data_IF_999374305860
#
_entry.id   IF_999374305860
#
_cell.length_a   1.000
_cell.length_b   1.000
_cell.length_c   1.000
_cell.angle_alpha   90.00
_cell.angle_beta   90.00
_cell.angle_gamma   90.00
#
_symmetry.space_group_name_H-M   'P 1'
#
loop_
_entity.id
_entity.type
_entity.pdbx_description
1 polymer ?
#
# COMPACT_ATOMS: atom_id res chain seq x y z
N UNK A 1 -3.01 -30.10 -1.07
CA UNK A 1 -2.31 -30.00 0.40
C UNK A 1 -1.21 -29.28 0.21
N UNK A 2 -1.50 -28.39 0.92
CA UNK A 2 -1.07 -26.16 0.64
C UNK A 2 0.77 -27.03 1.48
N UNK A 3 1.44 -26.75 0.88
CA UNK A 3 2.93 -27.59 1.64
C UNK A 3 3.48 -25.96 1.75
N UNK A 4 2.53 -24.67 2.49
CA UNK A 4 2.81 -23.43 3.21
C UNK A 4 2.58 -23.75 4.66
N UNK A 5 2.33 -24.95 5.05
CA UNK A 5 2.62 -25.32 6.67
C UNK A 5 4.71 -25.57 7.10
N UNK A 6 5.46 -25.68 6.01
CA UNK A 6 6.02 -25.98 6.36
C UNK A 6 7.04 -24.87 6.81
N UNK A 7 6.39 -23.83 6.23
CA UNK A 7 7.35 -22.20 6.53
C UNK A 7 7.68 -21.85 7.41
N UNK A 8 6.57 -22.24 8.76
CA UNK A 8 5.76 -21.43 9.60
C UNK A 8 6.25 -21.69 10.77
N UNK A 9 6.84 -20.78 11.49
CA UNK A 9 7.64 -20.85 13.44
C UNK A 9 6.94 -22.21 13.52
N UNK A 10 7.06 -22.58 14.91
CA UNK A 10 6.82 -23.67 15.61
C UNK A 10 5.80 -22.81 16.69
N UNK A 11 4.20 -23.76 16.89
CA UNK A 11 3.27 -22.83 17.38
C UNK A 11 2.24 -21.97 16.93
N UNK A 12 3.04 -21.60 15.56
CA UNK A 12 1.81 -20.46 14.41
C UNK A 12 1.72 -21.23 13.55
N UNK A 13 0.12 -21.34 13.67
CA UNK A 13 -1.08 -22.18 12.95
C UNK A 13 -1.60 -21.33 11.29
N UNK A 14 -1.32 -20.44 11.33
CA UNK A 14 -1.90 -19.58 10.48
C UNK A 14 -1.07 -17.82 9.51
N UNK A 15 -0.63 -17.47 8.86
CA UNK A 15 -0.22 -15.95 8.85
C UNK A 15 -1.18 -15.01 9.69
N UNK A 16 -2.04 -15.22 9.70
CA UNK A 16 -2.62 -14.15 10.81
C UNK A 16 -2.02 -14.25 12.00
N UNK A 17 -1.58 -15.28 12.36
CA UNK A 17 -0.92 -15.51 13.98
C UNK A 17 0.42 -14.73 13.85
N UNK A 18 1.29 -15.11 12.69
CA UNK A 18 2.57 -14.89 12.45
C UNK A 18 2.51 -12.84 12.37
N UNK A 19 1.72 -12.66 12.02
CA UNK A 19 1.48 -11.12 11.76
C UNK A 19 1.31 -10.79 12.96
N UNK A 20 0.20 -10.88 13.87
CA UNK A 20 0.17 -10.35 15.04
C UNK A 20 1.09 -10.52 16.10
N UNK A 21 1.95 -11.44 15.88
CA UNK A 21 3.26 -11.77 16.67
C UNK A 21 3.95 -10.60 16.46
N UNK A 22 4.50 -10.96 15.05
CA UNK A 22 5.25 -9.45 14.16
C UNK A 22 4.79 -8.56 15.12
N UNK A 23 4.01 -7.56 14.87
CA UNK A 23 2.71 -6.45 14.88
C UNK A 23 3.22 -5.90 16.76
N UNK A 24 3.17 -7.44 17.59
CA UNK A 24 3.65 -7.07 18.90
C UNK A 24 4.64 -6.56 19.27
N UNK A 25 5.98 -7.75 18.70
CA UNK A 25 7.23 -7.28 18.52
C UNK A 25 7.71 -5.87 18.33
N UNK A 26 6.90 -5.22 16.94
CA UNK A 26 7.27 -3.70 16.92
C UNK A 26 6.53 -2.83 17.66
N UNK A 27 5.73 -3.17 18.63
CA UNK A 27 4.86 -2.67 19.51
C UNK A 27 6.08 -2.10 20.69
N UNK A 28 6.65 -3.60 21.06
CA UNK A 28 7.83 -3.98 22.03
C UNK A 28 8.65 -2.71 21.84
N UNK A 29 9.39 -2.63 20.71
CA UNK A 29 10.54 -1.63 20.19
C UNK A 29 10.07 -0.23 20.20
N UNK A 30 8.85 -0.02 19.70
CA UNK A 30 8.27 1.05 19.84
C UNK A 30 8.06 1.78 21.30
N UNK A 31 7.56 0.95 22.23
CA UNK A 31 7.25 1.17 23.35
C UNK A 31 8.88 1.44 24.14
N UNK A 32 10.01 0.71 23.60
CA UNK A 32 10.98 0.79 24.19
C UNK A 32 11.63 2.36 24.03
N UNK A 33 11.09 3.21 22.42
CA UNK A 33 11.99 4.27 21.65
C UNK A 33 11.08 5.42 22.43
N UNK A 34 9.95 5.36 23.13
CA UNK A 34 9.14 6.32 23.55
C UNK A 34 9.72 6.12 25.17
N UNK A 35 10.16 5.08 25.56
CA UNK A 35 10.36 5.43 27.12
C UNK A 35 11.44 6.04 27.06
N UNK A 36 12.80 5.87 25.99
CA UNK A 36 13.90 6.19 25.73
C UNK A 36 13.79 8.12 25.22
N UNK A 37 12.64 8.66 24.94
CA UNK A 37 12.44 9.63 24.52
C UNK A 37 12.46 9.73 23.00
N UNK A 38 12.39 8.82 22.20
CA UNK A 38 12.30 8.79 20.67
C UNK A 38 14.37 9.05 20.60
N UNK A 39 15.24 8.05 22.01
CA UNK A 39 16.80 8.13 21.52
C UNK A 39 17.05 7.05 20.81
N UNK A 40 17.71 6.95 19.82
CA UNK A 40 18.37 5.40 19.76
C UNK A 40 18.95 4.84 20.33
N UNK A 41 19.06 4.11 20.92
CA UNK A 41 20.00 2.99 21.80
C UNK A 41 20.29 1.63 21.49
N UNK A 42 21.24 1.28 20.89
CA UNK A 42 21.56 0.23 20.04
C UNK A 42 21.73 -1.31 21.32
N UNK A 43 22.64 -0.51 22.11
CA UNK A 43 22.70 -2.22 22.99
C UNK A 43 21.19 -2.30 24.23
N UNK A 44 20.59 -1.32 24.07
CA UNK A 44 19.02 -1.71 24.60
C UNK A 44 17.91 -2.16 23.52
N UNK A 45 18.22 -2.22 22.25
CA UNK A 45 17.62 -2.60 21.45
C UNK A 45 17.70 -4.07 21.00
N UNK A 46 19.39 -3.87 21.18
CA UNK A 46 19.59 -5.42 20.91
C UNK A 46 19.33 -6.55 22.38
N UNK A 47 19.28 -5.97 23.10
CA UNK A 47 19.04 -6.59 24.48
C UNK A 47 17.02 -7.20 24.33
N UNK A 48 16.67 -6.51 23.89
CA UNK A 48 15.18 -7.15 23.56
C UNK A 48 15.30 -8.36 23.39
N UNK A 49 14.66 -9.55 23.90
CA UNK A 49 14.41 -10.77 23.62
C UNK A 49 13.60 -10.58 22.06
N UNK A 50 12.44 -9.72 21.31
CA UNK A 50 12.54 -10.16 20.04
C UNK A 50 13.22 -9.40 18.93
N UNK A 51 14.10 -8.96 19.56
CA UNK A 51 15.59 -8.61 18.61
C UNK A 51 16.66 -9.39 18.81
N UNK A 52 16.76 -9.84 19.96
CA UNK A 52 17.86 -10.84 20.04
C UNK A 52 18.36 -12.62 19.32
N UNK A 53 16.67 -12.49 18.79
CA UNK A 53 16.35 -14.11 18.33
C UNK A 53 16.91 -13.96 16.71
N UNK A 54 17.39 -13.21 16.23
CA UNK A 54 17.43 -12.20 14.80
C UNK A 54 18.65 -12.70 14.32
N UNK A 55 19.08 -12.78 13.45
CA UNK A 55 20.75 -12.34 12.63
C UNK A 55 21.31 -10.95 12.88
N UNK A 56 22.73 -10.90 12.92
CA UNK A 56 23.32 -9.40 12.48
C UNK A 56 22.71 -8.44 11.65
N UNK A 57 22.39 -8.57 10.55
CA UNK A 57 21.92 -8.53 9.18
C UNK A 57 20.63 -7.74 9.30
N UNK A 58 19.91 -8.61 10.45
CA UNK A 58 18.09 -8.01 10.56
C UNK A 58 18.25 -7.24 11.61
N UNK A 59 19.39 -7.34 12.64
CA UNK A 59 19.15 -6.59 14.08
C UNK A 59 19.89 -4.96 13.39
N UNK A 60 20.65 -5.36 12.33
CA UNK A 60 21.26 -4.18 12.08
C UNK A 60 20.06 -2.84 11.24
N UNK A 61 18.96 -3.91 10.40
CA UNK A 61 18.11 -2.91 9.82
C UNK A 61 17.14 -3.17 10.41
N UNK A 62 16.71 -3.59 11.50
CA UNK A 62 16.16 -2.95 13.34
C UNK A 62 16.25 -1.52 13.68
N UNK A 63 17.72 -1.11 13.85
CA UNK A 63 18.43 -0.36 14.42
C UNK A 63 18.44 0.75 13.69
N UNK A 64 18.39 0.80 12.04
CA UNK A 64 18.41 1.31 10.83
C UNK A 64 16.90 1.93 11.08
N UNK A 65 15.68 1.29 11.30
CA UNK A 65 14.05 1.69 10.94
C UNK A 65 14.55 2.10 12.61
N UNK A 66 14.90 2.16 13.61
CA UNK A 66 14.49 2.75 14.83
C UNK A 66 15.02 4.78 14.55
N UNK A 67 16.30 4.37 14.01
CA UNK A 67 16.94 5.48 13.51
C UNK A 67 15.89 6.52 12.69
N UNK A 68 15.45 5.99 11.81
CA UNK A 68 14.43 6.67 10.65
C UNK A 68 13.00 7.15 11.41
N UNK A 69 12.66 6.33 12.83
CA UNK A 69 11.77 6.64 13.28
C UNK A 69 12.13 7.76 14.14
N UNK A 70 13.30 7.97 15.00
CA UNK A 70 13.46 8.80 16.09
C UNK A 70 13.81 10.27 15.31
N UNK A 71 14.97 10.28 14.05
CA UNK A 71 15.62 11.22 13.37
C UNK A 71 14.36 11.69 12.46
N UNK A 72 13.19 11.34 11.91
CA UNK A 72 12.58 11.74 10.91
C UNK A 72 11.18 11.80 11.42
N UNK A 73 10.71 10.50 11.30
CA UNK A 73 9.49 10.28 11.53
C UNK A 73 8.71 10.69 12.92
N UNK A 74 9.21 10.28 13.86
CA UNK A 74 9.13 11.14 15.03
C UNK A 74 8.96 13.02 15.17
N UNK A 75 9.85 13.31 14.78
CA UNK A 75 9.62 15.11 14.72
C UNK A 75 8.81 15.56 13.55
N UNK A 76 8.32 14.96 12.70
CA UNK A 76 7.74 15.41 11.65
C UNK A 76 6.16 14.92 12.33
N UNK A 77 6.10 13.77 13.00
CA UNK A 77 4.52 13.84 13.70
C UNK A 77 4.43 14.85 14.57
N UNK A 78 5.31 15.69 15.67
CA UNK A 78 5.66 16.46 15.84
C UNK A 78 4.76 17.84 15.45
N UNK A 79 5.30 18.23 14.41
CA UNK A 79 4.56 18.97 13.37
C UNK A 79 3.57 19.16 12.36
N UNK A 80 2.63 17.72 13.18
CA UNK A 80 1.17 18.43 12.54
C UNK A 80 0.50 19.22 12.82
N UNK A 81 0.61 19.91 13.92
CA UNK A 81 -0.15 21.20 14.67
C UNK A 81 0.08 21.97 13.46
N UNK A 82 1.48 21.91 12.56
CA UNK A 82 0.50 22.75 10.79
C UNK A 82 -0.83 23.04 10.58
N UNK A 83 -1.07 22.04 10.45
CA UNK A 83 -2.16 22.10 9.77
C UNK A 83 -3.45 23.11 10.12
N UNK A 84 -3.29 23.41 11.84
CA UNK A 84 -4.08 24.24 12.54
C UNK A 84 -3.36 25.85 12.06
N UNK A 85 -2.13 25.94 12.09
CA UNK A 85 -1.35 26.85 12.33
C UNK A 85 -1.67 27.36 10.50
N UNK A 86 -1.08 26.70 9.79
CA UNK A 86 -1.34 26.88 8.05
C UNK A 86 -2.64 27.36 7.79
N UNK A 87 -3.54 26.50 8.56
CA UNK A 87 -5.05 26.51 7.55
C UNK A 87 -5.25 28.57 8.57
N UNK A 88 -4.52 28.61 9.67
CA UNK A 88 -5.02 30.51 10.20
C UNK A 88 -4.52 31.05 9.12
N UNK A 89 -3.08 30.66 8.50
CA UNK A 89 -2.05 31.80 7.77
C UNK A 89 -2.69 31.89 6.06
N UNK A 90 -3.38 30.79 5.51
CA UNK A 90 -4.43 30.92 4.76
C UNK A 90 -5.39 31.61 4.58
N UNK A 91 -6.20 31.70 5.43
CA UNK A 91 -7.23 32.48 5.80
C UNK A 91 -6.69 34.14 6.02
N UNK A 92 -5.55 34.37 6.63
CA UNK A 92 -4.66 35.51 6.50
C UNK A 92 -3.82 35.84 5.06
N UNK A 93 -4.47 34.93 3.91
CA UNK A 93 -3.54 35.19 3.37
C UNK A 93 -2.25 35.11 2.96
N UNK A 94 -0.95 34.30 3.37
CA UNK A 94 -0.23 34.31 3.69
C UNK A 94 0.25 32.75 3.09
N UNK A 95 1.50 32.97 1.93
CA UNK A 95 2.19 31.83 1.43
C UNK A 95 2.45 30.87 2.38
N UNK A 96 1.89 29.27 2.02
CA UNK A 96 2.20 28.20 2.69
C UNK A 96 3.11 27.33 1.17
N UNK A 97 4.10 26.89 1.92
CA UNK A 97 4.63 26.41 1.14
C UNK A 97 4.52 24.90 0.56
N UNK A 98 3.91 24.48 -0.40
CA UNK A 98 3.44 23.39 -1.23
C UNK A 98 3.72 22.11 -0.34
N UNK A 99 3.49 21.02 -0.15
CA UNK A 99 4.54 19.44 -0.13
C UNK A 99 3.34 18.50 -0.93
N UNK A 100 4.04 17.36 -0.93
CA UNK A 100 3.65 16.38 -1.74
C UNK A 100 2.24 15.80 -0.35
N UNK A 101 0.72 15.69 -1.87
CA UNK A 101 -0.58 14.96 -0.90
C UNK A 101 -0.44 13.42 -0.62
N UNK A 102 -1.15 13.48 0.28
CA UNK A 102 -1.36 11.88 0.07
C UNK A 102 -1.80 11.15 1.89
N UNK A 103 -1.38 10.30 2.02
CA UNK A 103 -2.59 9.14 3.66
C UNK A 103 -0.75 8.55 3.70
N UNK A 104 -0.41 9.71 5.00
CA UNK A 104 0.56 9.42 5.91
C UNK A 104 0.66 8.24 6.30
N UNK A 105 -0.77 7.48 6.86
CA UNK A 105 -0.83 6.46 7.44
C UNK A 105 -1.22 5.19 6.57
N UNK A 106 -1.28 5.01 5.31
CA UNK A 106 -0.49 4.02 4.24
C UNK A 106 0.82 3.97 3.30
N UNK A 107 1.53 4.23 4.26
CA UNK A 107 3.25 4.23 4.09
C UNK A 107 4.03 5.34 3.36
N UNK A 108 2.70 6.41 2.95
CA UNK A 108 3.54 7.80 3.49
C UNK A 108 4.23 8.36 3.84
N UNK A 109 5.39 8.01 4.56
CA UNK A 109 5.96 8.63 5.83
C UNK A 109 6.72 9.82 5.42
N UNK A 110 7.40 10.12 4.34
CA UNK A 110 7.54 11.38 3.24
C UNK A 110 6.31 12.34 3.04
N UNK A 111 5.15 12.38 3.04
CA UNK A 111 4.35 13.30 3.21
C UNK A 111 4.31 14.39 4.81
N UNK A 112 4.80 13.70 5.49
CA UNK A 112 5.08 14.40 6.89
C UNK A 112 6.09 15.56 6.81
N UNK A 113 5.76 16.27 7.69
CA UNK A 113 4.65 16.81 7.85
C UNK A 113 3.05 17.29 7.55
N UNK A 114 2.14 17.36 7.81
CA UNK A 114 0.99 17.69 7.59
C UNK A 114 0.59 18.85 7.46
N UNK A 115 -0.39 19.51 6.59
CA UNK A 115 -0.55 20.96 6.91
C UNK A 115 -0.35 21.64 6.01
N UNK A 116 0.53 21.26 4.61
CA UNK A 116 0.98 21.84 3.34
C UNK A 116 0.16 21.57 2.49
N UNK A 117 -0.40 20.60 2.85
CA UNK A 117 -1.21 19.88 1.08
C UNK A 117 -2.40 19.68 1.60
N UNK A 118 -3.49 19.50 1.27
CA UNK A 118 -5.24 18.71 1.12
C UNK A 118 -4.50 16.98 1.44
N UNK A 119 -5.30 16.20 2.20
CA UNK A 119 -5.11 14.86 2.16
C UNK A 119 -5.62 14.60 0.81
N UNK A 120 -5.53 13.78 0.00
CA UNK A 120 -5.76 13.44 -1.49
C UNK A 120 -4.51 12.40 -2.25
N UNK A 121 -5.49 11.66 -2.70
CA UNK A 121 -4.89 10.83 -4.30
C UNK A 121 -5.10 11.39 -5.59
N UNK A 122 -3.63 11.66 -6.32
CA UNK A 122 -4.41 12.38 -7.74
C UNK A 122 -4.53 11.36 -8.29
N UNK A 123 -6.80 11.10 -8.75
CA UNK A 123 -6.78 10.05 -9.74
C UNK A 123 -5.95 9.68 -11.08
N UNK A 124 -5.45 10.73 -11.47
CA UNK A 124 -4.27 10.12 -12.72
C UNK A 124 -3.12 9.44 -12.24
N UNK A 125 -2.71 9.26 -11.32
CA UNK A 125 -1.65 8.24 -10.90
C UNK A 125 -2.33 6.98 -10.68
N UNK A 126 -3.83 6.37 -10.20
CA UNK A 126 -4.01 5.39 -10.74
C UNK A 126 -4.25 4.23 -11.47
N UNK A 127 -3.86 3.03 -11.52
CA UNK A 127 -3.64 2.70 -10.43
C UNK A 127 -1.50 3.19 -10.32
N UNK A 128 -0.96 3.02 -9.41
CA UNK A 128 0.45 3.18 -9.19
C UNK A 128 1.32 2.02 -9.77
N UNK A 129 2.26 2.10 -10.19
CA UNK A 129 3.02 0.78 -10.74
C UNK A 129 3.53 -0.26 -9.40
N UNK A 130 3.43 0.32 -8.65
CA UNK A 130 3.44 -0.66 -7.33
C UNK A 130 1.99 -1.51 -7.08
N UNK A 131 1.06 -0.93 -7.24
CA UNK A 131 -0.42 -1.11 -6.99
C UNK A 131 -0.55 -1.82 -7.79
N UNK A 132 0.33 -1.99 -9.31
CA UNK A 132 0.06 -2.41 -10.49
C UNK A 132 0.72 -4.01 -10.23
N UNK A 133 1.44 -4.06 -9.77
CA UNK A 133 2.21 -5.31 -9.05
C UNK A 133 1.36 -6.15 -8.60
N UNK A 134 0.91 -5.33 -7.13
CA UNK A 134 0.23 -6.14 -5.79
C UNK A 134 -1.35 -6.57 -6.62
N UNK A 135 -2.17 -5.64 -7.47
CA UNK A 135 -3.33 -6.46 -8.18
C UNK A 135 -2.87 -7.27 -9.17
N UNK A 136 -2.16 -7.20 -9.87
CA UNK A 136 -1.69 -8.53 -10.84
C UNK A 136 -1.35 -9.69 -9.89
N UNK A 137 -0.59 -9.74 -8.62
CA UNK A 137 -0.64 -11.07 -8.33
C UNK A 137 -2.11 -11.28 -7.93
N UNK A 138 -2.75 -10.59 -7.06
CA UNK A 138 -3.87 -10.77 -6.43
C UNK A 138 -5.21 -11.32 -7.77
N UNK A 139 -5.11 -10.81 -9.07
CA UNK A 139 -5.76 -11.47 -10.08
C UNK A 139 -5.03 -12.47 -10.71
N UNK A 140 -4.30 -13.14 -10.53
CA UNK A 140 -3.61 -14.47 -10.44
C UNK A 140 -4.07 -15.48 -9.56
N UNK A 141 -3.87 -14.93 -8.10
CA UNK A 141 -4.07 -15.57 -7.33
C UNK A 141 -5.65 -16.06 -7.33
N UNK A 142 -6.90 -15.08 -7.79
CA UNK A 142 -7.89 -15.57 -8.06
C UNK A 142 -7.89 -16.61 -9.04
N UNK A 143 -7.62 -16.20 -10.43
CA UNK A 143 -7.63 -17.37 -11.29
C UNK A 143 -7.03 -18.59 -10.92
N UNK A 144 -5.85 -18.53 -10.02
CA UNK A 144 -5.05 -19.84 -9.59
C UNK A 144 -5.91 -20.69 -8.63
N UNK A 145 -6.41 -20.16 -7.72
CA UNK A 145 -7.87 -20.80 -6.85
C UNK A 145 -8.57 -21.83 -7.67
N UNK A 146 -9.40 -20.88 -8.05
CA UNK A 146 -10.40 -21.11 -9.28
C UNK A 146 -9.85 -22.36 -9.96
N UNK A 147 -9.04 -22.08 -10.62
CA UNK A 147 -8.33 -23.37 -11.64
C UNK A 147 -8.80 -24.39 -10.69
N UNK A 148 -7.75 -24.29 -9.64
CA UNK A 148 -7.65 -25.49 -8.33
C UNK A 148 -8.66 -26.38 -7.94
N UNK A 149 -10.24 -25.43 -7.83
CA UNK A 149 -11.39 -26.11 -6.78
C UNK A 149 -12.36 -26.62 -8.64
N UNK A 150 -12.11 -25.45 -9.53
CA UNK A 150 -12.82 -26.19 -10.54
C UNK A 150 -12.61 -26.65 -11.49
N UNK A 151 -11.27 -26.79 -11.60
CA UNK A 151 -10.49 -27.67 -13.02
C UNK A 151 -10.29 -26.84 -14.73
N UNK A 152 -11.12 -25.68 -14.22
CA UNK A 152 -10.92 -25.07 -15.88
C UNK A 152 -10.97 -23.41 -14.94
N UNK A 153 -10.81 -22.38 -16.00
CA UNK A 153 -10.41 -20.83 -16.09
C UNK A 153 -12.40 -20.51 -15.32
N UNK A 154 -12.38 -19.31 -15.16
CA UNK A 154 -13.91 -18.41 -15.12
C UNK A 154 -13.65 -18.14 -16.35
N UNK A 155 -15.03 -18.10 -16.18
CA UNK A 155 -15.90 -17.43 -17.92
C UNK A 155 -15.54 -15.53 -17.87
N UNK A 156 -16.42 -15.70 -15.98
CA UNK A 156 -15.93 -14.21 -15.48
C UNK A 156 -16.02 -13.75 -13.77
N UNK A 157 -15.58 -12.54 -13.77
CA UNK A 157 -15.47 -12.63 -12.26
C UNK A 157 -15.93 -10.80 -11.96
N UNK A 158 -16.74 -10.90 -10.88
CA UNK A 158 -17.47 -9.75 -10.11
C UNK A 158 -16.18 -9.50 -8.90
N UNK A 159 -15.79 -8.02 -9.20
CA UNK A 159 -15.48 -6.90 -8.51
C UNK A 159 -15.88 -5.98 -8.07
N UNK A 160 -15.71 -5.49 -6.58
CA UNK A 160 -16.07 -4.21 -5.97
C UNK A 160 -15.23 -3.65 -6.12
N UNK A 161 -15.32 -2.32 -6.76
CA UNK A 161 -14.80 -0.97 -6.97
C UNK A 161 -14.64 -0.15 -5.65
N UNK A 162 -14.46 -0.04 -4.65
CA UNK A 162 -14.98 1.00 -3.56
C UNK A 162 -13.32 1.87 -3.98
N UNK A 163 -14.29 3.08 -4.17
CA UNK A 163 -13.00 4.57 -3.69
C UNK A 163 -12.32 4.75 -2.92
N UNK A 164 -12.68 4.57 -1.53
CA UNK A 164 -11.79 4.56 -0.32
C UNK A 164 -10.84 3.76 -0.29
N UNK A 165 -11.18 2.20 -0.62
CA UNK A 165 -9.99 1.42 -0.65
C UNK A 165 -9.15 1.46 -1.93
N UNK A 166 -9.61 2.14 -2.98
CA UNK A 166 -8.83 2.54 -4.06
C UNK A 166 -7.83 3.55 -3.43
N UNK A 167 -8.36 4.35 -3.27
CA UNK A 167 -7.24 5.92 -2.28
C UNK A 167 -6.21 5.23 -1.53
N UNK A 168 -7.11 4.40 -0.96
CA UNK A 168 -5.67 4.38 0.28
C UNK A 168 -4.75 2.88 -0.58
N UNK A 169 -5.63 2.01 -0.82
CA UNK A 169 -4.38 1.24 -2.03
C UNK A 169 -3.37 2.04 -3.24
N UNK A 170 -3.87 2.63 -3.24
CA UNK A 170 -3.24 3.38 -4.96
C UNK A 170 -3.54 2.83 -6.04
N UNK A 171 -5.09 2.05 -5.92
CA UNK A 171 -5.48 1.03 -7.24
C UNK A 171 -5.47 0.17 -7.17
N UNK A 172 -5.08 -0.38 -6.41
CA UNK A 172 -5.11 -2.21 -6.35
C UNK A 172 -5.86 -2.86 -6.99
N UNK A 173 -6.88 -2.81 -6.07
CA UNK A 173 -8.49 -3.72 -7.51
C UNK A 173 -8.41 -2.88 -8.84
N UNK A 174 -8.08 -1.48 -9.01
CA UNK A 174 -8.48 -1.08 -10.20
C UNK A 174 -7.22 -2.14 -11.28
N UNK A 175 -5.81 -2.04 -10.76
CA UNK A 175 -4.94 -3.29 -11.19
C UNK A 175 -5.46 -4.30 -10.95
N UNK A 176 -6.19 -4.81 -10.31
CA UNK A 176 -6.76 -6.46 -10.11
C UNK A 176 -8.00 -6.70 -11.38
N UNK A 177 -8.67 -5.90 -11.11
CA UNK A 177 -9.42 -5.49 -12.81
C UNK A 177 -8.93 -5.67 -14.15
N UNK A 178 -8.23 -4.38 -14.18
CA UNK A 178 -7.18 -4.71 -15.68
C UNK A 178 -6.39 -5.76 -16.17
N UNK A 179 -6.00 -6.55 -14.97
CA UNK A 179 -5.02 -7.67 -15.06
C UNK A 179 -6.13 -8.83 -15.66
N UNK A 180 -7.13 -8.96 -14.93
CA UNK A 180 -8.04 -10.15 -15.16
C UNK A 180 -8.75 -10.01 -16.45
N UNK A 181 -9.31 -8.67 -17.20
CA UNK A 181 -9.20 -8.49 -18.37
C UNK A 181 -8.35 -8.64 -18.95
N UNK A 182 -6.88 -9.09 -18.90
CA UNK A 182 -5.73 -8.76 -19.86
C UNK A 182 -5.30 -7.39 -20.47
N UNK A 183 -5.62 -6.17 -19.52
CA UNK A 183 -4.92 -5.01 -19.92
C UNK A 183 -3.99 -4.73 -19.17
N UNK A 184 -3.29 -3.70 -19.25
CA UNK A 184 -2.12 -3.46 -18.45
C UNK A 184 -2.07 -1.41 -18.52
N UNK A 185 -1.84 -0.65 -17.53
CA UNK A 185 -2.20 0.77 -17.66
C UNK A 185 -0.85 1.27 -18.48
N UNK A 186 -0.41 2.20 -19.02
CA UNK A 186 0.79 2.79 -19.63
C UNK A 186 1.01 4.17 -18.65
N UNK A 187 1.63 4.19 -18.29
CA UNK A 187 2.32 5.51 -17.07
C UNK A 187 3.35 6.53 -18.35
N UNK A 188 3.06 7.79 -18.04
CA UNK A 188 4.23 8.63 -18.30
C UNK A 188 5.52 8.98 -17.70
N UNK A 189 6.17 9.02 -18.50
CA UNK A 189 7.72 9.00 -17.77
C UNK A 189 7.52 9.93 -17.13
N UNK A 190 8.28 9.89 -15.68
CA UNK A 190 8.81 11.20 -14.89
C UNK A 190 7.20 11.63 -14.31
N UNK A 191 6.10 11.64 -14.74
CA UNK A 191 5.16 11.81 -14.10
C UNK A 191 4.04 10.64 -13.09
N UNK A 192 4.16 9.86 -13.81
CA UNK A 192 3.58 8.70 -13.40
C UNK A 192 2.40 8.71 -13.56
N UNK A 193 1.43 9.47 -14.14
CA UNK A 193 0.31 9.50 -14.45
C UNK A 193 -0.41 8.70 -15.97
N UNK A 194 -1.27 7.73 -15.18
CA UNK A 194 -1.97 7.00 -16.44
C UNK A 194 -2.67 7.56 -17.40
N UNK A 195 -2.05 7.41 -18.92
CA UNK A 195 -2.22 8.09 -19.96
C UNK A 195 -3.23 6.84 -20.74
N UNK A 196 -2.87 5.63 -20.54
CA UNK A 196 -3.90 4.63 -21.54
C UNK A 196 -4.04 2.92 -20.70
N UNK A 197 -4.50 2.60 -21.28
CA UNK A 197 -4.28 1.53 -21.29
C UNK A 197 -3.73 0.49 -22.37
N UNK A 198 -2.93 -0.49 -22.49
CA UNK A 198 -2.49 -1.65 -23.18
C UNK A 198 -2.80 -3.23 -22.99
N UNK A 199 -3.28 -3.80 -24.58
CA UNK A 199 -3.84 -4.81 -24.03
C UNK A 199 -2.07 -5.54 -23.98
N UNK A 200 -2.73 -6.69 -22.95
CA UNK A 200 -1.40 -7.88 -23.04
C UNK A 200 -1.47 -8.90 -23.84
N UNK A 201 -0.62 -8.89 -24.54
CA UNK A 201 -0.58 -10.40 -25.94
C UNK A 201 -1.20 -11.78 -24.72
N UNK A 202 -1.71 -12.75 -25.77
CA UNK A 202 -2.13 -14.02 -25.02
C UNK A 202 -0.78 -14.89 -24.72
N UNK A 203 0.29 -14.74 -25.18
CA UNK A 203 1.30 -15.33 -24.77
C UNK A 203 2.07 -14.68 -23.89
N UNK A 204 1.97 -13.18 -23.80
CA UNK A 204 2.52 -12.97 -21.81
C UNK A 204 1.64 -12.86 -20.59
N UNK A 205 0.08 -13.31 -21.25
CA UNK A 205 -0.64 -13.60 -20.41
C UNK A 205 -0.92 -14.77 -19.95
N UNK A 206 -0.67 -16.09 -20.71
CA UNK A 206 -0.24 -16.95 -20.34
C UNK A 206 -1.50 -17.59 -20.05
N UNK A 207 -2.80 -16.97 -19.88
CA UNK A 207 -4.34 -17.75 -20.17
C UNK A 207 -5.22 -17.44 -20.31
N UNK A 208 -6.75 -17.53 -20.71
CA UNK A 208 -7.39 -17.12 -21.13
C UNK A 208 -7.99 -15.55 -20.71
N UNK A 209 -8.64 -14.88 -21.73
CA UNK A 209 -9.36 -13.45 -21.05
C UNK A 209 -10.67 -13.78 -20.16
N UNK A 210 -10.40 -12.78 -19.28
CA UNK A 210 -11.90 -13.09 -18.20
C UNK A 210 -13.19 -11.81 -18.42
N UNK A 211 -14.07 -12.27 -18.62
CA UNK A 211 -15.02 -11.41 -18.65
C UNK A 211 -15.27 -10.46 -16.82
N UNK A 212 -14.97 -9.77 -17.49
CA UNK A 212 -15.05 -8.56 -15.84
C UNK A 212 -15.87 -7.80 -15.62
N UNK A 213 -17.23 -8.20 -14.50
CA UNK A 213 -17.81 -7.15 -13.67
C UNK A 213 -17.69 -6.40 -12.98
N UNK A 214 -17.55 -5.22 -12.94
CA UNK A 214 -16.95 -4.12 -11.91
C UNK A 214 -18.33 -3.66 -11.45
N UNK A 215 -18.74 -3.63 -10.13
CA UNK A 215 -19.73 -3.21 -8.98
C UNK A 215 -18.93 -1.82 -8.30
N UNK A 216 -19.36 -0.63 -8.88
CA UNK A 216 -18.96 0.50 -8.57
C UNK A 216 -19.66 1.36 -7.79
N UNK A 217 -19.19 2.37 -6.89
CA UNK A 217 -20.31 3.35 -5.68
C UNK A 217 -20.20 4.63 -6.73
N UNK A 218 -21.44 5.51 -6.41
CA UNK A 218 -21.57 6.66 -7.11
C UNK A 218 -19.96 7.35 -6.65
N UNK A 219 -19.44 7.36 -5.27
CA UNK A 219 -18.15 7.86 -4.90
C UNK A 219 -17.28 7.65 -6.00
N UNK A 220 -17.12 6.51 -6.63
CA UNK A 220 -15.90 5.85 -7.18
C UNK A 220 -16.27 6.72 -8.55
N UNK A 221 -17.04 6.46 -8.87
CA UNK A 221 -17.83 7.44 -10.04
C UNK A 221 -17.35 8.89 -10.65
N UNK A 222 -17.40 9.52 -9.43
CA UNK A 222 -17.69 10.62 -9.01
C UNK A 222 -16.02 11.00 -8.58
N UNK A 223 -14.97 10.11 -8.36
CA UNK A 223 -14.03 10.92 -7.51
C UNK A 223 -12.78 10.55 -8.36
N UNK A 224 -12.94 9.05 -9.43
CA UNK A 224 -12.02 8.20 -9.92
C UNK A 224 -13.06 8.26 -11.71
N UNK A 225 -13.08 9.25 -12.40
CA UNK A 225 -13.87 9.69 -13.57
C UNK A 225 -12.86 8.67 -14.88
N UNK A 226 -11.67 9.30 -15.07
CA UNK A 226 -11.54 8.66 -15.31
C UNK A 226 -10.68 7.24 -15.68
N UNK A 227 -10.77 6.68 -14.40
CA UNK A 227 -10.35 5.01 -14.65
C UNK A 227 -12.10 4.36 -14.66
N UNK A 228 -13.15 5.02 -14.60
CA UNK A 228 -14.62 4.51 -15.19
C UNK A 228 -14.48 4.24 -16.78
N UNK A 229 -13.64 5.37 -17.41
CA UNK A 229 -13.52 5.72 -18.55
C UNK A 229 -12.54 4.43 -19.40
N UNK A 230 -11.39 4.40 -18.55
CA UNK A 230 -10.55 3.10 -18.76
C UNK A 230 -11.26 1.57 -18.89
N UNK A 231 -12.15 1.23 -17.75
CA UNK A 231 -12.33 0.14 -17.62
C UNK A 231 -13.77 -0.30 -18.69
N UNK A 232 -14.41 1.00 -18.89
CA UNK A 232 -15.15 0.60 -19.87
C UNK A 232 -14.95 0.48 -21.19
N UNK A 233 -14.01 0.87 -21.78
CA UNK A 233 -13.56 0.43 -23.06
C UNK A 233 -12.89 -0.85 -23.39
#
# INVERSE_FOLDING_TARGET
IDNSSKLLPDGILSYGMLLDKINGQCLEIIRLLQNDGFVVHEDKLRALECVKCWDEAVQQKIIKIAGFICDKLYPSLAHTTWERSNCIRALQSEYIEPSAGGAPTSGGAEILPTGRNFYGVDPQLLPTPVAWKIGSQMAEDVINKFVAEEGRYPESVGILLWATYNMRSNGQCMAEFMRLMGVRPVWQKGTLKVTGIEIIPLDELKRPRVDVTGRISSLFRDTLPGAVCWLDK
#
